data_IF_830194001632
#
_entry.id   IF_830194001632
#
_cell.length_a   1.000
_cell.length_b   1.000
_cell.length_c   1.000
_cell.angle_alpha   90.00
_cell.angle_beta   90.00
_cell.angle_gamma   90.00
#
_symmetry.space_group_name_H-M   'P 1'
#
loop_
_entity.id
_entity.type
_entity.pdbx_description
1 polymer ?
#
# COMPACT_ATOMS: atom_id res chain seq x y z
N UNK A 1 43.56 -42.54 36.47
CA UNK A 1 43.15 -41.51 36.93
C UNK A 1 43.01 -40.93 35.42
N UNK A 2 42.05 -39.95 35.33
CA UNK A 2 41.64 -39.37 34.19
C UNK A 2 42.11 -37.86 34.71
N UNK A 3 42.92 -36.99 33.72
CA UNK A 3 44.12 -35.64 34.01
C UNK A 3 42.69 -34.61 33.63
N UNK A 4 41.93 -34.31 34.70
CA UNK A 4 41.07 -32.55 34.42
C UNK A 4 42.10 -31.53 34.06
N UNK A 5 42.42 -30.91 33.08
CA UNK A 5 42.39 -29.74 32.69
C UNK A 5 41.73 -28.99 33.02
N UNK A 6 42.41 -28.16 34.17
CA UNK A 6 41.31 -27.14 34.79
C UNK A 6 41.55 -25.97 33.85
N UNK A 7 40.73 -25.13 33.08
CA UNK A 7 40.63 -23.96 32.10
C UNK A 7 41.08 -22.98 32.96
N UNK A 8 42.01 -22.32 32.95
CA UNK A 8 42.54 -21.01 33.86
C UNK A 8 41.02 -20.17 33.91
N UNK A 9 40.79 -19.55 34.96
CA UNK A 9 39.70 -18.55 34.92
C UNK A 9 39.70 -17.51 33.81
N UNK A 10 41.09 -16.83 33.83
CA UNK A 10 41.25 -16.31 32.75
C UNK A 10 40.62 -16.48 31.45
N UNK A 11 40.85 -17.78 31.15
CA UNK A 11 40.48 -17.86 29.71
C UNK A 11 39.32 -18.23 29.50
N UNK A 12 38.65 -18.26 30.61
CA UNK A 12 36.74 -18.70 30.97
C UNK A 12 36.17 -17.21 30.44
N UNK A 13 36.75 -15.77 31.15
CA UNK A 13 36.48 -14.27 31.03
C UNK A 13 36.47 -14.37 29.64
N UNK A 14 37.32 -14.50 29.02
CA UNK A 14 37.96 -13.57 27.69
C UNK A 14 36.80 -14.62 26.75
N UNK A 15 36.37 -15.78 26.61
CA UNK A 15 35.73 -16.41 26.33
C UNK A 15 34.49 -15.75 26.16
N UNK A 16 33.91 -15.40 27.62
CA UNK A 16 32.42 -15.20 27.88
C UNK A 16 32.05 -13.80 27.05
N UNK A 17 33.56 -12.74 27.64
CA UNK A 17 33.54 -11.52 26.90
C UNK A 17 33.36 -11.66 25.40
N UNK A 18 34.43 -12.13 24.43
CA UNK A 18 33.94 -12.31 23.35
C UNK A 18 32.60 -13.11 22.71
N UNK A 19 31.91 -13.80 23.51
CA UNK A 19 30.93 -14.39 23.34
C UNK A 19 29.83 -12.89 23.40
N UNK A 20 29.96 -12.34 24.13
CA UNK A 20 28.83 -11.26 24.15
C UNK A 20 29.14 -10.29 23.27
N UNK A 21 30.41 -9.64 23.08
CA UNK A 21 30.61 -8.59 21.89
C UNK A 21 30.14 -9.00 20.44
N UNK A 22 29.72 -10.69 20.51
CA UNK A 22 29.08 -11.51 18.84
C UNK A 22 27.67 -11.33 19.15
N UNK A 23 27.67 -11.49 19.89
CA UNK A 23 25.88 -11.30 20.50
C UNK A 23 25.83 -9.87 20.24
N UNK A 24 26.12 -8.93 21.01
CA UNK A 24 26.05 -7.15 20.64
C UNK A 24 25.90 -7.05 18.95
N UNK A 25 27.25 -7.58 18.31
CA UNK A 25 27.05 -7.32 16.90
C UNK A 25 26.32 -8.36 16.11
N UNK A 26 25.32 -9.02 16.13
CA UNK A 26 24.12 -10.00 15.59
C UNK A 26 23.17 -9.03 16.03
N UNK A 27 22.82 -8.79 17.30
CA UNK A 27 21.45 -7.95 17.46
C UNK A 27 21.69 -6.59 16.68
N UNK A 28 22.88 -5.75 16.57
CA UNK A 28 23.02 -4.58 15.92
C UNK A 28 22.51 -5.10 14.34
N UNK A 29 23.18 -6.03 13.82
CA UNK A 29 22.71 -5.88 12.44
C UNK A 29 21.47 -5.92 12.32
N UNK A 30 20.67 -6.64 12.70
CA UNK A 30 19.40 -6.98 12.84
C UNK A 30 18.88 -5.51 12.70
N UNK A 31 18.57 -5.03 14.03
CA UNK A 31 18.36 -3.77 14.22
C UNK A 31 18.56 -2.92 13.00
N UNK A 32 19.40 -2.69 12.65
CA UNK A 32 20.25 -1.73 11.66
C UNK A 32 19.66 -1.80 10.50
N UNK A 33 19.40 -3.17 10.20
CA UNK A 33 18.45 -3.33 8.76
C UNK A 33 17.44 -3.01 8.82
N UNK A 34 16.71 -3.41 9.80
CA UNK A 34 14.74 -2.80 10.43
C UNK A 34 14.96 -1.31 10.06
N UNK A 35 15.94 -0.63 11.08
CA UNK A 35 15.71 0.76 10.78
C UNK A 35 15.97 1.38 9.10
N UNK A 36 17.10 1.22 8.63
CA UNK A 36 17.06 1.27 7.47
C UNK A 36 16.26 0.61 6.47
N UNK A 37 15.45 0.02 6.31
CA UNK A 37 14.55 -0.42 5.59
C UNK A 37 13.14 0.63 5.96
N UNK A 38 12.70 0.69 7.52
CA UNK A 38 11.88 2.00 7.49
C UNK A 38 11.75 3.22 7.14
N UNK A 39 13.07 3.48 7.51
CA UNK A 39 13.05 4.85 7.19
C UNK A 39 13.36 5.31 5.32
N UNK A 40 13.60 4.08 4.45
CA UNK A 40 13.44 4.28 3.14
C UNK A 40 12.15 4.62 2.72
N UNK A 41 11.38 3.48 3.39
CA UNK A 41 9.89 3.13 3.09
C UNK A 41 9.60 4.84 3.96
N UNK A 42 9.42 5.51 4.87
CA UNK A 42 9.45 6.78 5.35
C UNK A 42 9.78 7.63 4.29
N UNK A 43 10.44 7.70 3.71
CA UNK A 43 11.42 8.83 2.71
C UNK A 43 10.80 8.81 1.96
N UNK A 44 10.41 7.68 1.10
CA UNK A 44 9.48 7.20 -0.34
C UNK A 44 7.66 8.20 -0.01
N UNK A 45 7.15 7.28 1.10
CA UNK A 45 6.25 7.78 1.30
C UNK A 45 6.29 9.22 1.69
N UNK A 46 6.92 10.14 1.66
CA UNK A 46 7.09 11.21 2.65
C UNK A 46 5.97 12.00 1.52
N UNK A 47 5.56 13.14 2.09
CA UNK A 47 4.76 14.09 1.23
C UNK A 47 3.80 13.43 -0.04
N UNK A 48 3.54 12.57 0.63
CA UNK A 48 2.16 11.70 -0.36
C UNK A 48 0.54 11.90 -0.41
N UNK A 49 1.11 11.83 1.04
CA UNK A 49 -0.89 12.22 1.92
C UNK A 49 -1.68 13.37 0.60
N UNK A 50 -1.50 14.07 0.24
CA UNK A 50 -1.81 15.17 -0.57
C UNK A 50 -2.20 15.45 -1.72
N UNK A 51 -1.34 14.00 -2.53
CA UNK A 51 -1.28 14.69 -3.63
C UNK A 51 -1.67 13.56 -4.64
N UNK A 52 -2.31 11.86 -3.79
CA UNK A 52 -3.19 11.29 -4.55
C UNK A 52 -4.49 11.15 -3.85
N UNK A 53 -5.20 11.91 -4.15
CA UNK A 53 -6.89 12.27 -4.07
C UNK A 53 -7.90 11.48 -4.28
N UNK A 54 -8.90 11.11 -4.00
CA UNK A 54 -10.68 11.15 -4.03
C UNK A 54 -11.23 11.98 -4.84
N UNK A 55 -11.70 11.89 -5.86
CA UNK A 55 -12.48 13.49 -5.81
C UNK A 55 -13.97 13.30 -5.79
N UNK A 56 -14.05 13.67 -4.31
CA UNK A 56 -15.27 13.47 -3.88
C UNK A 56 -16.66 14.31 -5.00
N UNK A 57 -16.70 14.90 -5.92
CA UNK A 57 -17.28 15.19 -6.13
C UNK A 57 -18.25 14.83 -7.63
N UNK A 58 -16.90 13.97 -8.62
CA UNK A 58 -17.32 12.59 -9.02
C UNK A 58 -17.09 11.40 -8.56
N UNK A 59 -16.84 11.00 -7.28
CA UNK A 59 -16.98 9.51 -6.83
C UNK A 59 -18.12 9.77 -6.34
N UNK A 60 -18.89 8.56 -6.88
CA UNK A 60 -20.56 8.62 -6.14
C UNK A 60 -20.71 6.95 -6.97
N UNK A 61 -22.28 6.73 -6.59
CA UNK A 61 -22.92 5.24 -7.08
C UNK A 61 -24.10 5.56 -7.70
N UNK A 62 -24.33 4.67 -8.73
CA UNK A 62 -25.66 4.58 -9.54
C UNK A 62 -26.47 3.13 -8.97
N UNK A 63 -27.23 3.50 -8.53
CA UNK A 63 -28.30 2.36 -7.53
C UNK A 63 -28.69 1.66 -8.55
N UNK A 64 -29.74 1.87 -9.26
CA UNK A 64 -29.84 1.00 -10.78
C UNK A 64 -29.48 -0.03 -11.13
N UNK A 65 -27.86 0.71 -11.82
CA UNK A 65 -27.38 0.05 -13.02
C UNK A 65 -26.20 -0.82 -11.68
N UNK A 66 -26.52 -0.79 -10.47
CA UNK A 66 -25.08 -1.10 -9.32
C UNK A 66 -23.51 -1.00 -9.93
N UNK A 67 -23.36 -0.07 -10.40
CA UNK A 67 -22.04 1.00 -10.65
C UNK A 67 -21.65 1.86 -9.48
N UNK A 68 -20.05 1.95 -9.27
CA UNK A 68 -19.83 2.45 -8.57
C UNK A 68 -18.44 3.60 -9.08
N UNK A 69 -18.89 4.63 -9.60
CA UNK A 69 -17.68 5.59 -10.18
C UNK A 69 -17.09 6.03 -9.50
N UNK A 70 -15.52 6.22 -9.60
CA UNK A 70 -14.27 6.16 -8.78
C UNK A 70 -13.35 7.61 -9.88
N UNK A 71 -13.21 8.59 -8.63
CA UNK A 71 -12.62 9.25 -9.71
C UNK A 71 -11.66 10.04 -8.84
N UNK A 72 -9.92 9.38 -9.61
CA UNK A 72 -8.74 9.79 -8.76
C UNK A 72 -8.01 10.76 -9.41
N UNK A 73 -7.65 11.55 -8.61
CA UNK A 73 -6.31 12.31 -8.85
C UNK A 73 -4.98 12.61 -8.31
N UNK A 74 -4.16 12.06 -9.15
CA UNK A 74 -2.67 12.41 -9.15
C UNK A 74 -2.22 13.55 -8.89
N UNK A 75 -1.43 14.29 -8.39
CA UNK A 75 -1.08 15.55 -8.19
C UNK A 75 0.60 15.39 -8.48
N UNK A 76 1.60 16.26 -7.89
CA UNK A 76 2.51 16.58 -8.10
C UNK A 76 3.50 15.41 -7.34
N UNK A 77 3.22 14.21 -7.79
CA UNK A 77 4.24 13.11 -7.35
C UNK A 77 4.05 12.14 -8.37
N UNK A 78 5.26 11.11 -8.48
CA UNK A 78 5.68 10.22 -9.47
C UNK A 78 5.04 8.56 -8.57
N UNK A 79 4.20 7.98 -8.87
CA UNK A 79 3.70 6.80 -8.52
C UNK A 79 3.98 5.62 -9.67
N UNK A 80 3.96 4.59 -9.12
CA UNK A 80 4.28 3.43 -9.92
C UNK A 80 2.61 2.64 -10.14
N UNK A 81 2.00 2.61 -8.70
CA UNK A 81 0.29 1.95 -9.20
C UNK A 81 -0.12 2.50 -7.41
N UNK A 82 -1.77 2.17 -8.00
CA UNK A 82 -2.27 2.33 -6.91
C UNK A 82 -3.33 0.77 -5.98
N UNK A 83 -3.50 1.05 -4.89
CA UNK A 83 -4.01 0.48 -4.27
C UNK A 83 -5.46 0.91 -3.79
N UNK A 84 -6.46 0.82 -4.80
CA UNK A 84 -8.03 0.98 -4.39
C UNK A 84 -8.64 -0.10 -3.88
N UNK A 85 -9.01 0.64 -2.76
CA UNK A 85 -9.58 -0.58 -1.61
C UNK A 85 -11.25 0.50 -1.40
N UNK A 86 -12.36 -0.97 -1.65
CA UNK A 86 -13.84 -0.49 -1.65
C UNK A 86 -14.48 -1.33 -0.04
N UNK A 87 -14.63 -0.92 0.76
CA UNK A 87 -15.64 -1.60 1.80
C UNK A 87 -16.95 -1.46 2.08
N UNK A 88 -17.76 -2.54 1.62
CA UNK A 88 -19.01 -3.07 1.87
C UNK A 88 -19.26 -3.19 3.26
N UNK A 89 -20.34 -3.59 4.21
CA UNK A 89 -20.94 -4.12 5.17
C UNK A 89 -20.40 -5.17 5.58
N UNK A 90 -20.01 -6.23 4.78
CA UNK A 90 -19.65 -7.18 4.70
C UNK A 90 -18.44 -7.70 3.74
N UNK A 91 -18.43 -6.81 3.08
CA UNK A 91 -17.22 -7.11 1.88
C UNK A 91 -16.10 -5.77 1.91
N UNK A 92 -14.59 -6.76 1.39
CA UNK A 92 -14.09 -5.59 1.14
C UNK A 92 -13.49 -5.97 -0.21
N UNK A 93 -13.32 -5.55 -1.44
CA UNK A 93 -12.67 -5.58 -2.74
C UNK A 93 -11.35 -4.64 -3.13
N UNK A 94 -10.15 -4.90 -3.35
CA UNK A 94 -9.17 -4.11 -3.80
C UNK A 94 -9.06 -4.69 -5.18
N UNK A 95 -8.28 -3.96 -5.36
CA UNK A 95 -7.82 -3.62 -7.50
C UNK A 95 -6.45 -2.69 -7.20
N UNK A 96 -5.22 -3.35 -7.99
CA UNK A 96 -4.26 -2.01 -8.59
C UNK A 96 -4.48 -1.78 -9.72
N UNK A 97 -4.06 -0.48 -9.61
CA UNK A 97 -4.11 0.64 -11.01
C UNK A 97 -2.95 0.80 -11.06
N UNK A 98 -2.00 0.65 -12.66
CA UNK A 98 -0.57 0.35 -12.81
C UNK A 98 -0.59 1.99 -14.09
N UNK A 99 0.51 2.27 -14.47
CA UNK A 99 1.17 2.61 -15.30
C UNK A 99 0.97 1.43 -17.01
N UNK A 100 0.29 0.59 -16.69
CA UNK A 100 0.46 -0.37 -17.52
C UNK A 100 -1.06 -0.88 -17.71
N UNK A 101 -1.88 -0.81 -19.00
CA UNK A 101 -3.53 -1.24 -19.28
C UNK A 101 -3.47 -2.72 -19.13
N UNK A 102 -4.56 -2.92 -17.86
CA UNK A 102 -4.61 -4.17 -17.80
C UNK A 102 -5.93 -4.39 -17.24
N UNK A 103 -6.40 -5.68 -18.17
CA UNK A 103 -8.03 -6.08 -18.48
C UNK A 103 -8.18 -6.41 -17.09
N UNK A 104 -8.94 -6.21 -16.17
CA UNK A 104 -9.98 -6.40 -15.02
C UNK A 104 -11.18 -6.35 -14.75
N UNK A 105 -11.69 -8.14 -14.26
CA UNK A 105 -13.36 -8.14 -14.43
C UNK A 105 -14.02 -6.80 -13.56
N UNK A 106 -14.84 -6.51 -14.05
CA UNK A 106 -15.16 -5.02 -13.06
C UNK A 106 -15.21 -3.70 -13.31
N UNK A 107 -13.79 -4.00 -13.15
CA UNK A 107 -12.95 -2.45 -13.75
C UNK A 107 -12.95 -1.63 -15.45
N UNK A 108 -14.00 -0.34 -15.52
CA UNK A 108 -14.05 -0.20 -16.92
C UNK A 108 -13.79 1.30 -16.72
N UNK A 109 -13.19 1.70 -17.81
CA UNK A 109 -12.75 3.19 -17.91
C UNK A 109 -14.22 4.54 -18.20
N UNK A 110 -14.00 5.66 -18.52
CA UNK A 110 -14.84 6.43 -17.70
C UNK A 110 -16.08 5.92 -19.45
N UNK A 111 -15.44 5.48 -20.60
CA UNK A 111 -15.91 5.30 -21.33
C UNK A 111 -16.89 3.60 -21.50
N UNK A 112 -16.73 2.99 -20.49
CA UNK A 112 -17.76 1.91 -19.95
C UNK A 112 -16.82 0.53 -20.62
N UNK A 113 -15.29 1.23 -20.95
CA UNK A 113 -14.74 -0.23 -21.67
C UNK A 113 -13.89 -0.70 -20.77
N UNK A 114 -13.17 -1.90 -21.12
CA UNK A 114 -12.22 -2.97 -20.07
C UNK A 114 -10.61 -2.35 -20.74
N UNK A 115 -10.26 -2.19 -22.00
CA UNK A 115 -9.71 -1.24 -22.47
C UNK A 115 -8.56 0.04 -21.91
N UNK A 116 -7.42 0.30 -22.01
CA UNK A 116 -7.07 1.77 -21.17
C UNK A 116 -6.98 1.55 -19.78
N UNK A 117 -7.27 0.78 -19.28
CA UNK A 117 -7.82 0.90 -17.74
C UNK A 117 -6.05 1.00 -17.10
N UNK A 118 -5.67 2.45 -17.13
CA UNK A 118 -4.81 2.86 -16.62
C UNK A 118 -4.53 4.28 -15.63
N UNK A 119 -3.80 3.98 -14.60
CA UNK A 119 -3.82 4.82 -13.55
C UNK A 119 -3.83 6.24 -13.70
N UNK A 120 -4.26 7.42 -13.62
CA UNK A 120 -3.74 8.77 -13.65
C UNK A 120 -2.54 9.10 -14.11
N UNK A 121 -1.80 9.92 -14.58
CA UNK A 121 -0.62 10.09 -14.88
C UNK A 121 -0.64 11.61 -13.72
N UNK A 122 0.34 11.72 -13.54
CA UNK A 122 0.82 13.09 -12.57
C UNK A 122 0.43 14.03 -13.19
N UNK A 123 0.15 14.78 -12.05
CA UNK A 123 -0.97 16.28 -12.73
C UNK A 123 -1.99 15.77 -13.47
N UNK A 124 -2.70 14.76 -13.33
CA UNK A 124 -4.23 13.89 -13.97
C UNK A 124 -4.66 13.72 -13.18
N UNK A 125 -5.93 13.67 -13.94
CA UNK A 125 -7.31 12.64 -13.08
C UNK A 125 -7.66 11.78 -14.72
N UNK A 126 -8.30 10.87 -13.42
CA UNK A 126 -9.36 9.56 -14.62
C UNK A 126 -10.62 9.31 -13.88
N UNK A 127 -11.75 8.74 -14.66
CA UNK A 127 -12.67 8.45 -13.53
C UNK A 127 -12.56 6.89 -14.23
N UNK A 128 -13.10 5.65 -13.18
CA UNK A 128 -13.31 4.15 -13.12
C UNK A 128 -14.62 4.37 -13.10
N UNK A 129 -15.26 3.43 -13.83
CA UNK A 129 -16.48 2.32 -13.57
C UNK A 129 -16.40 0.98 -13.04
N UNK A 130 -17.05 0.95 -11.69
CA UNK A 130 -16.76 -0.26 -11.02
C UNK A 130 -18.28 -1.32 -10.62
N UNK A 131 -18.59 -1.99 -11.56
CA UNK A 131 -19.45 -2.79 -11.84
C UNK A 131 -19.83 -3.89 -9.97
N UNK A 132 -20.70 -4.28 -9.26
CA UNK A 132 -20.69 -5.36 -8.73
C UNK A 132 -20.59 -6.65 -9.12
N UNK A 133 -20.20 -7.08 -10.18
CA UNK A 133 -19.68 -7.78 -10.63
C UNK A 133 -18.29 -8.23 -9.97
N UNK A 134 -17.80 -6.98 -9.98
CA UNK A 134 -16.76 -7.49 -8.71
C UNK A 134 -16.66 -7.44 -7.44
N UNK A 135 -17.57 -7.79 -7.05
CA UNK A 135 -18.37 -8.48 -5.58
C UNK A 135 -17.93 -7.59 -4.73
N UNK A 136 -18.47 -5.77 -5.03
CA UNK A 136 -18.50 -5.30 -4.13
C UNK A 136 -20.05 -4.36 -4.02
N UNK A 137 -20.17 -4.43 -2.75
CA UNK A 137 -22.01 -3.95 -2.03
C UNK A 137 -21.87 -2.45 -2.39
N UNK A 138 -23.31 -2.67 -2.90
CA UNK A 138 -23.19 -0.78 -3.12
C UNK A 138 -25.01 -0.34 -2.48
N UNK A 139 -24.67 0.85 -1.51
CA UNK A 139 -23.64 1.51 -1.68
C UNK A 139 -22.57 1.21 -1.02
N UNK A 140 -21.15 1.48 -1.12
CA UNK A 140 -20.02 1.31 -0.46
C UNK A 140 -20.21 1.95 0.66
N UNK A 141 -19.44 1.70 1.89
CA UNK A 141 -19.50 1.99 2.75
C UNK A 141 -17.70 3.32 3.17
N UNK A 142 -17.09 2.79 2.66
CA UNK A 142 -15.42 3.28 2.40
C UNK A 142 -15.24 2.76 1.17
N UNK A 143 -14.26 4.54 0.94
CA UNK A 143 -13.33 3.97 -0.34
C UNK A 143 -11.81 4.66 0.06
N UNK A 144 -10.87 3.84 0.22
CA UNK A 144 -9.55 3.77 0.24
C UNK A 144 -8.18 3.66 -0.81
N UNK A 145 -7.39 4.67 -0.75
CA UNK A 145 -6.19 4.74 -1.90
C UNK A 145 -4.45 4.64 -1.11
N UNK A 146 -4.25 3.71 -1.45
CA UNK A 146 -2.80 3.60 -0.87
C UNK A 146 -1.94 3.37 -2.12
N UNK A 147 -1.00 4.51 -2.41
CA UNK A 147 -0.07 4.14 -3.70
C UNK A 147 1.09 3.83 -2.81
N UNK A 148 1.95 2.97 -4.47
CA UNK A 148 3.03 2.51 -4.38
C UNK A 148 3.83 3.28 -4.88
N UNK A 149 5.19 3.91 -4.50
CA UNK A 149 6.01 4.62 -4.35
C UNK A 149 7.56 3.89 -4.20
N UNK A 150 8.47 3.45 -5.31
CA UNK A 150 9.66 3.16 -5.21
C UNK A 150 9.92 1.91 -4.58
N UNK A 151 8.82 1.00 -4.87
CA UNK A 151 8.69 -0.26 -4.83
C UNK A 151 7.84 -0.33 -3.45
N UNK A 152 7.59 0.77 -2.72
CA UNK A 152 7.04 0.79 -1.02
C UNK A 152 5.92 0.81 -1.12
N UNK A 153 4.64 0.10 -0.34
CA UNK A 153 2.99 0.07 -0.22
C UNK A 153 2.90 1.43 0.86
N UNK A 154 2.86 2.58 0.15
CA UNK A 154 2.47 3.51 1.50
C UNK A 154 0.79 3.82 2.12
N UNK A 155 0.84 4.09 3.02
CA UNK A 155 -0.30 4.19 3.76
C UNK A 155 -1.32 4.57 2.93
N UNK A 156 -3.00 4.90 3.67
CA UNK A 156 -3.80 5.58 2.69
C UNK A 156 -3.58 6.68 2.87
N UNK A 157 -3.60 7.52 1.51
CA UNK A 157 -3.37 8.54 1.29
C UNK A 157 -4.48 9.64 1.05
N UNK A 158 -5.83 8.65 0.48
CA UNK A 158 -7.60 9.42 0.52
C UNK A 158 -7.92 8.02 1.13
N UNK A 159 -9.17 8.58 2.29
CA UNK A 159 -10.24 8.20 2.62
C UNK A 159 -11.26 8.48 2.29
N UNK A 160 -12.68 8.03 1.79
CA UNK A 160 -13.93 8.70 1.68
C UNK A 160 -14.83 7.77 2.37
N UNK A 161 -15.72 8.33 3.28
CA UNK A 161 -16.75 7.31 3.87
C UNK A 161 -18.20 8.26 3.59
N UNK A 162 -18.43 8.71 2.81
CA UNK A 162 -19.62 9.70 2.55
C UNK A 162 -19.65 9.45 0.47
N UNK A 163 -20.14 8.53 0.81
CA UNK A 163 -20.15 8.00 -0.81
C UNK A 163 -22.11 8.46 -1.35
N UNK A 164 -22.11 9.33 -2.16
CA UNK A 164 -23.50 10.00 -2.76
C UNK A 164 -24.09 8.73 -3.58
N UNK A 165 -25.29 9.07 -3.85
CA UNK A 165 -25.87 8.40 -5.17
C UNK A 165 -25.96 9.30 -6.50
N UNK A 166 -25.27 8.99 -7.49
CA UNK A 166 -25.52 10.06 -8.46
C UNK A 166 -26.63 10.11 -9.23
#
# INVERSE_FOLDING_TARGET
MKNKLGVSPVIATILLVGLAVVLIGVVWTIVNNLVQDQTQQASACFGVLDKVILNEKYTCYYKAESILQVSIDIRNVDVESLLVSIEGQDSTKTFELSNTSLVREGVYNAEGTQDNVVMPKKNGGKNYLLDATFGIEIPPRTIKISPKIKGYQCEVSSTMTQIGEC
#
